data_IF_101948758256
#
_entry.id   IF_101948758256
#
_cell.length_a   1.000
_cell.length_b   1.000
_cell.length_c   1.000
_cell.angle_alpha   90.00
_cell.angle_beta   90.00
_cell.angle_gamma   90.00
#
_symmetry.space_group_name_H-M   'P 1'
#
loop_
_entity.id
_entity.type
_entity.pdbx_description
1 polymer ?
#
# COMPACT_ATOMS: atom_id res chain seq x y z
N UNK A 1 17.57 6.56 -14.54
CA UNK A 1 16.41 6.75 -14.30
C UNK A 1 15.84 4.99 -13.21
N UNK A 2 15.40 4.82 -12.32
CA UNK A 2 15.37 3.70 -12.04
C UNK A 2 13.80 3.08 -13.09
N UNK A 3 14.11 1.84 -13.30
CA UNK A 3 13.24 1.11 -13.89
C UNK A 3 11.76 0.82 -13.12
N UNK A 4 10.89 1.17 -13.77
CA UNK A 4 9.31 1.39 -13.06
C UNK A 4 9.55 -0.11 -12.19
N UNK A 5 10.25 -1.02 -12.65
CA UNK A 5 9.79 -2.18 -11.61
C UNK A 5 10.73 -1.92 -10.23
N UNK A 6 11.92 -1.41 -10.48
CA UNK A 6 12.63 -1.21 -9.19
C UNK A 6 12.30 0.03 -8.14
N UNK A 7 11.55 0.79 -8.78
CA UNK A 7 10.39 1.95 -8.00
C UNK A 7 9.36 1.18 -7.29
N UNK A 8 8.68 0.30 -7.75
CA UNK A 8 7.48 -0.47 -7.30
C UNK A 8 7.99 -1.29 -6.18
N UNK A 9 9.24 -1.88 -6.08
CA UNK A 9 9.91 -2.72 -5.41
C UNK A 9 10.48 -1.78 -4.24
N UNK A 10 10.69 -0.77 -4.44
CA UNK A 10 11.73 0.03 -3.33
C UNK A 10 10.30 0.50 -2.61
N UNK A 11 9.29 0.87 -3.46
CA UNK A 11 8.26 1.62 -2.53
C UNK A 11 7.42 -0.09 -1.52
N UNK A 12 7.35 -1.27 -2.41
CA UNK A 12 6.76 -2.50 -1.88
C UNK A 12 7.72 -2.35 -0.46
N UNK A 13 9.05 -2.44 -0.29
CA UNK A 13 9.94 -2.71 0.88
C UNK A 13 10.00 -1.65 2.20
N UNK A 14 9.88 -0.32 1.59
CA UNK A 14 9.48 1.04 2.37
C UNK A 14 8.34 0.60 3.50
N UNK A 15 7.17 0.38 2.62
CA UNK A 15 5.69 0.19 3.34
C UNK A 15 5.77 -1.10 4.45
N UNK A 16 6.86 -2.15 3.61
CA UNK A 16 6.61 -3.24 4.66
C UNK A 16 7.46 -3.10 6.02
N UNK A 17 8.30 -2.15 5.29
CA UNK A 17 9.70 -1.74 7.13
C UNK A 17 8.53 -1.10 7.83
N UNK A 18 7.96 -0.09 7.39
CA UNK A 18 6.58 0.70 7.80
C UNK A 18 5.86 -0.01 8.94
N UNK A 19 4.73 -0.86 8.16
CA UNK A 19 4.06 -2.04 8.65
C UNK A 19 4.22 -3.12 9.71
N UNK A 20 5.84 -3.53 9.65
CA UNK A 20 6.45 -4.15 10.45
C UNK A 20 7.16 -3.75 11.87
N UNK A 21 7.41 -2.35 11.51
CA UNK A 21 7.46 -1.54 12.87
C UNK A 21 5.81 -1.09 13.49
N UNK A 22 5.15 -0.87 12.94
CA UNK A 22 3.70 -0.30 13.12
C UNK A 22 3.54 -1.74 14.24
N UNK A 23 3.65 -2.56 13.27
CA UNK A 23 2.98 -4.33 14.49
C UNK A 23 3.39 -4.23 15.75
N UNK A 24 4.64 -3.73 15.74
CA UNK A 24 5.24 -3.85 17.49
C UNK A 24 4.19 -3.28 18.22
N UNK A 25 3.61 -2.60 17.96
CA UNK A 25 2.70 -1.31 19.10
C UNK A 25 1.62 -1.64 18.87
N UNK A 26 1.05 -2.20 17.40
CA UNK A 26 -0.16 -2.72 17.64
C UNK A 26 -1.53 -3.91 17.88
N UNK A 27 -2.45 -3.48 18.61
CA UNK A 27 -3.22 -4.58 18.53
C UNK A 27 -3.51 -5.62 17.10
N UNK A 28 -2.41 -6.62 16.88
CA UNK A 28 -2.62 -7.74 15.62
C UNK A 28 -4.02 -7.98 15.58
N UNK A 29 -5.14 -8.26 16.80
CA UNK A 29 -6.32 -8.96 16.20
C UNK A 29 -7.11 -8.41 16.03
N UNK A 30 -7.14 -6.80 16.19
CA UNK A 30 -8.20 -5.60 16.03
C UNK A 30 -8.68 -5.64 14.14
N UNK A 31 -10.08 -5.63 13.93
CA UNK A 31 -10.52 -4.99 12.54
C UNK A 31 -9.76 -4.04 12.18
N UNK A 32 -9.37 -3.03 12.60
CA UNK A 32 -8.49 -2.01 12.18
C UNK A 32 -6.95 -2.32 11.86
N UNK A 33 -6.32 -3.06 12.22
CA UNK A 33 -5.22 -3.61 12.32
C UNK A 33 -5.50 -4.55 10.67
N UNK A 34 -6.43 -5.37 10.86
CA UNK A 34 -6.66 -5.77 9.49
C UNK A 34 -6.71 -5.34 8.25
N UNK A 35 -7.52 -3.94 8.24
CA UNK A 35 -7.74 -2.95 7.10
C UNK A 35 -6.51 -2.41 6.76
N UNK A 36 -5.36 -1.91 8.03
CA UNK A 36 -4.49 -1.30 7.45
C UNK A 36 -3.18 -2.24 6.76
N UNK A 37 -3.27 -3.31 7.51
CA UNK A 37 -3.03 -4.13 6.19
C UNK A 37 -3.30 -4.59 5.05
N UNK A 38 -4.62 -4.97 5.24
CA UNK A 38 -4.97 -4.62 3.02
C UNK A 38 -4.57 -3.63 1.98
N UNK A 39 -4.62 -2.08 3.04
CA UNK A 39 -4.44 -1.19 2.46
C UNK A 39 -2.99 -1.13 2.21
N UNK A 40 -1.89 -1.73 2.97
CA UNK A 40 -0.59 -2.19 2.82
C UNK A 40 -0.38 -2.98 1.34
N UNK A 41 -1.01 -3.93 1.68
CA UNK A 41 -1.32 -4.92 0.58
C UNK A 41 -1.29 -4.42 -0.65
N UNK A 42 -2.26 -3.66 -0.96
CA UNK A 42 -2.39 -3.04 -2.39
C UNK A 42 -1.81 -1.91 -2.28
N UNK A 43 -1.17 -1.32 -1.79
CA UNK A 43 -0.10 -0.40 -1.89
C UNK A 43 0.79 -0.48 -2.73
N UNK A 44 1.99 -2.11 -1.68
CA UNK A 44 2.66 -2.80 -2.62
C UNK A 44 2.77 -3.23 -3.71
N UNK A 45 1.89 -3.10 -4.56
CA UNK A 45 1.71 -3.81 -5.85
C UNK A 45 1.93 -2.82 -6.64
N UNK A 46 2.21 -3.14 -7.89
CA UNK A 46 3.00 -2.72 -9.12
C UNK A 46 1.40 -1.93 -9.39
N UNK A 47 1.30 -0.94 -10.43
CA UNK A 47 0.23 -0.21 -11.13
C UNK A 47 -0.58 -0.66 -11.71
N UNK A 48 0.04 -1.96 -12.55
CA UNK A 48 -0.80 -2.40 -13.28
C UNK A 48 -1.93 -3.93 -12.44
N UNK A 49 -0.94 -4.35 -11.46
CA UNK A 49 -1.77 -5.52 -10.20
C UNK A 49 -2.69 -4.77 -9.17
N UNK A 50 -2.36 -3.15 -9.41
CA UNK A 50 -3.38 -2.49 -8.38
C UNK A 50 -4.69 -2.30 -9.60
N UNK A 51 -4.35 -1.69 -10.16
CA UNK A 51 -5.41 -1.72 -11.11
C UNK A 51 -6.82 -3.09 -11.48
N UNK A 52 -5.99 -3.50 -11.53
CA UNK A 52 -6.89 -5.50 -11.62
C UNK A 52 -7.66 -5.58 -10.09
N UNK A 53 -6.85 -5.49 -8.35
CA UNK A 53 -7.53 -5.72 -7.37
C UNK A 53 -8.53 -4.62 -7.46
N UNK A 54 -7.98 -3.79 -7.41
CA UNK A 54 -9.13 -2.52 -7.41
C UNK A 54 -10.44 -2.44 -7.89
N UNK A 55 -11.00 -3.23 -9.44
CA UNK A 55 -11.68 -3.51 -10.16
C UNK A 55 -12.43 -4.91 -9.21
N UNK A 56 -11.49 -5.84 -8.73
CA UNK A 56 -12.43 -7.01 -7.93
C UNK A 56 -13.04 -6.83 -6.71
N UNK A 57 -12.44 -5.09 -5.86
CA UNK A 57 -13.10 -4.95 -5.18
C UNK A 57 -14.26 -4.07 -5.43
N UNK A 58 -13.80 -3.17 -6.29
CA UNK A 58 -15.42 -2.70 -6.79
C UNK A 58 -16.73 -4.02 -7.44
N UNK A 59 -16.07 -5.17 -8.14
CA UNK A 59 -17.00 -5.82 -8.27
C UNK A 59 -17.99 -6.85 -6.59
N UNK A 60 -16.79 -7.24 -5.84
CA UNK A 60 -17.30 -7.94 -4.90
C UNK A 60 -17.70 -6.63 -3.52
N UNK A 61 -17.51 -5.63 -3.29
CA UNK A 61 -17.38 -4.70 -2.19
C UNK A 61 -18.10 -3.25 -2.82
N UNK A 62 -18.70 -2.74 -3.87
CA UNK A 62 -18.89 -1.98 -4.41
C UNK A 62 -17.94 -0.95 -4.85
N UNK A 63 -18.11 -0.36 -5.56
CA UNK A 63 -17.29 1.04 -6.27
C UNK A 63 -17.29 1.87 -5.25
N UNK A 64 -17.95 2.45 -3.90
CA UNK A 64 -17.43 3.06 -2.43
C UNK A 64 -16.10 2.96 -1.90
N UNK A 65 -16.11 1.13 -1.79
CA UNK A 65 -15.28 0.41 -0.96
C UNK A 65 -14.13 0.79 -1.74
N UNK A 66 -13.70 0.35 -3.16
CA UNK A 66 -12.85 0.41 -4.03
C UNK A 66 -12.12 2.15 -4.25
N UNK A 67 -12.91 3.00 -3.89
CA UNK A 67 -12.53 3.90 -4.39
C UNK A 67 -11.49 4.62 -3.33
N UNK A 68 -12.40 4.35 -1.93
CA UNK A 68 -11.73 4.28 -0.39
C UNK A 68 -10.74 3.58 -0.40
N UNK A 69 -10.54 1.95 -0.70
CA UNK A 69 -8.84 1.72 -1.05
C UNK A 69 -8.11 1.91 -1.64
N UNK A 70 -8.35 2.40 -3.23
CA UNK A 70 -7.31 3.26 -4.08
C UNK A 70 -6.93 4.21 -3.55
N UNK A 71 -7.52 5.58 -2.50
CA UNK A 71 -7.14 6.59 -2.12
C UNK A 71 -6.25 6.22 -0.93
N UNK A 72 -6.52 5.10 -0.38
CA UNK A 72 -5.65 4.98 0.95
C UNK A 72 -4.66 4.22 0.58
N UNK A 73 -4.35 3.30 -0.52
CA UNK A 73 -3.57 2.80 -0.72
C UNK A 73 -2.20 3.74 -1.86
N UNK A 74 -3.02 4.64 -2.60
CA UNK A 74 -2.41 5.78 -3.12
C UNK A 74 -1.41 7.03 -2.41
N UNK A 75 -2.37 7.20 -0.99
CA UNK A 75 -1.82 7.80 -0.08
C UNK A 75 -0.69 7.32 0.46
N UNK A 76 -0.91 6.42 0.74
CA UNK A 76 0.50 5.48 1.17
C UNK A 76 1.89 5.03 0.91
N UNK A 77 1.54 5.05 -0.60
CA UNK A 77 2.70 5.08 -1.37
C UNK A 77 3.48 6.55 -1.48
N UNK A 78 2.26 7.49 -1.84
CA UNK A 78 2.88 8.75 -2.13
C UNK A 78 3.55 9.11 -0.58
N UNK A 79 3.29 8.62 0.94
CA UNK A 79 4.97 9.15 2.13
C UNK A 79 5.67 7.78 1.32
N UNK A 80 5.66 6.56 0.61
CA UNK A 80 7.00 5.80 0.73
C UNK A 80 7.79 6.86 -0.20
N UNK A 81 7.11 7.30 -1.34
CA UNK A 81 7.78 7.85 -2.32
C UNK A 81 8.95 8.91 -1.57
N UNK A 82 7.93 10.01 -0.52
CA UNK A 82 8.81 10.86 -0.37
C UNK A 82 10.01 10.50 1.28
N UNK A 83 9.61 9.22 1.55
CA UNK A 83 10.31 8.74 2.93
C UNK A 83 11.91 8.36 1.83
N UNK A 84 11.37 7.60 0.38
CA UNK A 84 12.45 6.74 -0.12
C UNK A 84 13.41 8.47 -0.88
N UNK A 85 12.78 9.23 -1.03
CA UNK A 85 13.26 10.63 -1.46
C UNK A 85 14.08 11.39 -0.35
N UNK A 86 13.95 11.35 0.34
CA UNK A 86 15.20 11.81 1.89
C UNK A 86 16.02 10.96 2.00
N UNK A 87 16.13 9.59 1.54
CA UNK A 87 17.34 8.71 1.88
C UNK A 87 18.05 8.80 0.19
N UNK A 88 19.43 9.40 0.78
CA UNK A 88 19.94 9.03 -1.24
C UNK A 88 20.62 7.84 -0.68
N UNK A 89 20.42 7.23 -1.75
CA UNK A 89 21.33 5.82 -2.10
C UNK A 89 22.40 5.74 -2.01
#
# INVERSE_FOLDING_TARGET
>A
MLLPDRLNQRIAEAIKHQINSEREEADTTSAIWRARCEVAQIAMYSDAQRSVFISHISERRGSVAAREMQSQAEALRTNAIFVLARKPS
#
